data_IF_347922394137
#
_entry.id   IF_347922394137
#
_cell.length_a   1.000
_cell.length_b   1.000
_cell.length_c   1.000
_cell.angle_alpha   90.00
_cell.angle_beta   90.00
_cell.angle_gamma   90.00
#
_symmetry.space_group_name_H-M   'P 1'
#
loop_
_entity.id
_entity.type
_entity.pdbx_description
1 polymer ?
#
# COMPACT_ATOMS: atom_id res chain seq x y z
N UNK A 1 13.40 11.69 -19.44
CA UNK A 1 15.06 12.21 -18.53
C UNK A 1 14.38 12.87 -17.18
N UNK A 2 13.96 13.84 -17.67
CA UNK A 2 12.79 14.13 -16.37
C UNK A 2 11.82 13.11 -15.09
N UNK A 3 11.26 12.98 -16.26
CA UNK A 3 10.20 11.47 -15.71
C UNK A 3 10.52 10.48 -14.54
N UNK A 4 12.21 10.09 -15.27
CA UNK A 4 12.61 8.67 -14.34
C UNK A 4 13.19 9.29 -13.39
N UNK A 5 13.70 10.18 -12.99
CA UNK A 5 14.30 11.04 -11.89
C UNK A 5 13.34 11.22 -10.89
N UNK A 6 12.31 11.81 -11.18
CA UNK A 6 11.02 11.64 -9.93
C UNK A 6 9.86 10.35 -9.80
N UNK A 7 10.24 8.95 -10.49
CA UNK A 7 9.94 8.10 -10.07
C UNK A 7 10.92 7.06 -9.23
N UNK A 8 12.27 7.26 -9.42
CA UNK A 8 13.61 7.08 -8.48
C UNK A 8 13.27 7.57 -7.14
N UNK A 9 12.89 8.90 -7.34
CA UNK A 9 12.90 9.72 -5.93
C UNK A 9 11.48 8.80 -5.27
N UNK A 10 10.78 8.84 -5.89
CA UNK A 10 9.16 8.03 -4.89
C UNK A 10 9.48 6.98 -4.38
N UNK A 11 10.46 5.94 -5.53
CA UNK A 11 10.91 4.77 -5.22
C UNK A 11 11.74 4.90 -3.95
N UNK A 12 13.26 5.86 -4.28
CA UNK A 12 13.75 5.79 -2.52
C UNK A 12 12.76 6.10 -1.68
N UNK A 13 12.06 7.38 -1.77
CA UNK A 13 11.72 7.86 -0.18
C UNK A 13 10.53 6.49 0.29
N UNK A 14 9.77 5.65 -0.62
CA UNK A 14 9.64 4.43 0.12
C UNK A 14 9.99 3.50 0.68
N UNK A 15 11.29 3.10 0.06
CA UNK A 15 12.50 2.20 0.81
C UNK A 15 12.45 2.64 2.12
N UNK A 16 12.90 4.00 2.10
CA UNK A 16 12.79 4.92 3.31
C UNK A 16 12.08 4.44 4.53
N UNK A 17 10.58 5.03 3.47
CA UNK A 17 9.05 4.66 4.63
C UNK A 17 9.41 3.14 5.28
N UNK A 18 9.83 2.14 4.31
CA UNK A 18 9.39 0.89 4.82
C UNK A 18 10.84 0.39 5.97
N UNK A 19 11.92 1.17 5.66
CA UNK A 19 12.79 0.73 6.43
C UNK A 19 13.04 1.76 8.20
N UNK A 20 12.15 2.72 8.25
CA UNK A 20 11.76 4.02 9.52
C UNK A 20 11.22 3.08 10.14
N UNK A 21 11.56 3.14 11.54
CA UNK A 21 11.25 2.58 13.19
C UNK A 21 9.72 3.28 13.41
N UNK A 22 9.55 4.25 12.88
CA UNK A 22 8.19 5.94 13.37
C UNK A 22 7.29 4.35 12.48
N UNK A 23 7.23 3.59 11.18
CA UNK A 23 6.09 3.13 10.73
C UNK A 23 5.67 2.01 11.45
N UNK A 24 4.28 1.96 11.63
CA UNK A 24 3.73 0.79 12.57
C UNK A 24 4.51 -0.69 11.57
N UNK A 25 4.52 -1.69 12.27
CA UNK A 25 5.02 -3.26 11.60
C UNK A 25 4.13 -2.92 10.75
N UNK A 26 2.78 -3.33 10.97
CA UNK A 26 1.37 -3.55 10.59
C UNK A 26 1.77 -3.02 8.55
N UNK A 27 1.61 -2.20 8.54
CA UNK A 27 1.79 -1.33 7.22
C UNK A 27 2.88 -2.06 6.17
N UNK A 28 4.09 -2.07 6.91
CA UNK A 28 5.12 -2.91 6.20
C UNK A 28 4.76 -4.37 5.87
N UNK A 29 3.92 -5.19 6.89
CA UNK A 29 3.83 -6.12 6.61
C UNK A 29 2.73 -6.40 5.35
N UNK A 30 1.78 -5.53 5.69
CA UNK A 30 0.19 -5.37 4.12
C UNK A 30 1.11 -5.43 3.12
N UNK A 31 2.18 -4.30 2.99
CA UNK A 31 2.84 -3.76 1.86
C UNK A 31 4.49 -5.16 1.19
N UNK A 32 3.82 -6.01 1.90
CA UNK A 32 5.24 -6.72 1.47
C UNK A 32 4.23 -8.47 1.20
N UNK A 33 3.31 -8.05 1.77
CA UNK A 33 2.28 -9.14 1.12
C UNK A 33 1.54 -9.05 0.05
N UNK A 34 1.45 -7.48 0.07
CA UNK A 34 0.46 -7.25 -1.98
C UNK A 34 2.11 -7.16 -2.51
N UNK A 35 3.32 -6.80 -2.07
CA UNK A 35 4.46 -7.05 -3.41
C UNK A 35 4.68 -8.67 -3.87
N UNK A 36 3.99 -9.56 -2.47
CA UNK A 36 4.24 -10.64 -2.62
C UNK A 36 3.15 -11.32 -3.79
N UNK A 37 1.66 -10.95 -3.55
CA UNK A 37 1.14 -11.22 -4.27
C UNK A 37 1.06 -11.07 -5.86
N UNK A 38 2.09 -9.23 -6.16
CA UNK A 38 2.10 -9.38 -7.44
C UNK A 38 3.16 -9.60 -8.06
N UNK A 39 4.26 -10.25 -7.11
CA UNK A 39 5.43 -11.43 -7.90
C UNK A 39 4.62 -12.84 -7.87
N UNK A 40 3.97 -13.45 -7.35
CA UNK A 40 3.48 -14.67 -7.53
C UNK A 40 1.80 -14.84 -7.40
N UNK A 41 1.32 -14.75 -8.68
CA UNK A 41 -0.20 -15.50 -8.52
C UNK A 41 -0.67 -16.25 -8.01
N UNK A 42 0.23 -17.53 -7.15
CA UNK A 42 0.56 -18.45 -7.20
C UNK A 42 0.85 -18.65 -5.42
N UNK A 43 0.59 -19.18 -4.29
CA UNK A 43 -0.95 -19.88 -3.86
C UNK A 43 -0.60 -19.32 -2.67
N UNK A 44 -2.22 -19.69 -1.66
CA UNK A 44 -1.92 -20.40 -0.61
C UNK A 44 -4.02 -20.08 -0.27
N UNK A 45 -4.29 -19.16 -1.16
CA UNK A 45 -5.98 -19.59 -1.01
C UNK A 45 -6.62 -20.36 -2.14
N UNK A 46 -6.72 -22.04 -1.52
CA UNK A 46 -7.15 -23.11 -2.48
C UNK A 46 -8.47 -22.73 -2.94
N UNK A 47 -9.02 -23.40 -3.91
CA UNK A 47 -10.06 -23.18 -5.19
C UNK A 47 -11.10 -23.15 -4.66
N UNK A 48 -11.32 -22.95 -3.40
CA UNK A 48 -12.75 -23.73 -2.90
C UNK A 48 -13.76 -22.77 -2.99
N UNK A 49 -13.74 -21.49 -3.55
CA UNK A 49 -14.55 -20.58 -3.86
C UNK A 49 -15.32 -19.96 -5.54
N UNK A 50 -15.95 -21.60 -6.02
CA UNK A 50 -15.73 -21.77 -7.89
C UNK A 50 -16.80 -20.79 -8.44
N UNK A 51 -17.05 -19.52 -7.70
CA UNK A 51 -18.13 -18.59 -7.58
C UNK A 51 -17.89 -16.82 -7.37
N UNK A 52 -16.94 -16.35 -7.16
CA UNK A 52 -15.99 -15.29 -6.70
C UNK A 52 -15.05 -14.44 -7.30
N UNK A 53 -15.08 -15.13 -8.53
CA UNK A 53 -13.63 -14.64 -9.46
C UNK A 53 -13.66 -13.51 -10.42
N UNK A 54 -14.57 -12.60 -10.16
CA UNK A 54 -14.69 -11.28 -10.43
C UNK A 54 -15.51 -9.97 -9.28
N UNK A 55 -16.01 -10.32 -8.52
CA UNK A 55 -16.59 -9.52 -7.15
C UNK A 55 -15.30 -9.48 -6.27
N UNK A 56 -14.23 -10.67 -6.28
CA UNK A 56 -12.88 -10.39 -5.01
C UNK A 56 -12.40 -9.31 -5.87
N UNK A 57 -12.00 -9.40 -6.69
CA UNK A 57 -10.78 -8.44 -7.54
C UNK A 57 -11.51 -6.81 -7.33
N UNK A 58 -12.99 -6.73 -7.14
CA UNK A 58 -13.44 -5.24 -7.00
C UNK A 58 -12.98 -5.06 -5.75
N UNK A 59 -13.39 -6.03 -4.78
CA UNK A 59 -13.35 -5.84 -3.49
C UNK A 59 -11.92 -5.32 -2.89
N UNK A 60 -10.99 -5.95 -3.33
CA UNK A 60 -9.81 -5.84 -2.96
C UNK A 60 -9.50 -4.34 -3.88
N UNK A 61 -9.42 -4.63 -4.70
CA UNK A 61 -9.03 -3.29 -5.39
C UNK A 61 -9.95 -1.85 -4.54
N UNK A 62 -11.23 -1.92 -3.98
CA UNK A 62 -11.81 -0.56 -3.95
C UNK A 62 -11.06 -0.67 -2.31
N UNK A 63 -10.70 -1.99 -1.35
CA UNK A 63 -10.52 -1.68 -0.36
C UNK A 63 -8.58 -1.17 0.00
N UNK A 64 -7.84 -1.44 -0.95
CA UNK A 64 -6.81 -1.04 -1.06
C UNK A 64 -7.00 0.47 -1.84
N UNK A 65 -7.27 1.10 -2.56
CA UNK A 65 -7.95 2.55 -2.64
C UNK A 65 -8.67 3.41 -1.83
N UNK A 66 -9.48 2.76 -0.79
CA UNK A 66 -10.00 3.51 0.61
C UNK A 66 -8.91 3.40 1.78
N UNK A 67 -7.86 2.35 1.51
CA UNK A 67 -6.49 2.51 2.90
C UNK A 67 -5.75 3.40 2.73
N UNK A 68 -5.43 3.53 1.04
CA UNK A 68 -4.42 4.68 0.56
C UNK A 68 -4.89 5.88 1.05
N UNK A 69 -6.24 6.23 0.76
CA UNK A 69 -7.39 7.30 1.20
C UNK A 69 -6.98 7.68 2.21
N UNK A 70 -6.94 6.80 3.49
CA UNK A 70 -7.31 7.19 5.11
C UNK A 70 -6.03 7.11 5.23
N UNK A 71 -4.81 6.26 4.77
CA UNK A 71 -3.41 6.67 5.56
C UNK A 71 -3.33 8.48 4.63
N UNK A 72 -3.22 8.66 3.62
CA UNK A 72 -3.40 10.16 3.10
C UNK A 72 -3.72 11.28 4.37
N UNK A 73 -5.25 10.87 4.76
CA UNK A 73 -6.06 11.66 5.29
C UNK A 73 -5.48 11.90 6.75
N UNK A 74 -5.32 10.97 7.29
CA UNK A 74 -4.74 10.59 8.54
C UNK A 74 -3.16 11.30 8.48
N UNK A 75 -2.48 11.46 7.49
CA UNK A 75 -1.00 11.98 7.66
C UNK A 75 -1.38 13.62 7.42
N UNK A 76 -2.25 13.87 6.55
CA UNK A 76 -2.66 15.96 6.28
C UNK A 76 -3.36 16.17 8.20
N UNK A 77 -3.89 15.19 7.97
CA UNK A 77 -4.60 15.64 9.80
C UNK A 77 -3.48 15.97 10.64
N UNK A 78 -2.49 14.76 10.90
CA UNK A 78 -1.23 14.87 11.51
C UNK A 78 -0.70 16.12 11.49
N UNK A 79 -0.56 16.38 10.08
CA UNK A 79 0.43 17.47 10.00
C UNK A 79 -0.43 18.73 10.44
N UNK A 80 -1.41 18.72 10.00
CA UNK A 80 -2.05 20.10 10.62
C UNK A 80 -2.36 19.83 11.72
N UNK A 81 -2.65 19.26 12.48
CA UNK A 81 -2.73 19.10 14.01
C UNK A 81 -1.20 19.24 14.91
N UNK A 82 -0.06 18.86 14.06
CA UNK A 82 1.19 19.70 14.44
C UNK A 82 2.08 21.05 14.60
N UNK A 83 0.68 22.20 14.04
CA UNK A 83 0.88 23.28 14.25
C UNK A 83 2.38 24.06 13.35
N UNK A 84 2.37 23.86 12.23
CA UNK A 84 3.39 25.21 12.13
C UNK A 84 2.06 25.65 11.44
N UNK A 85 2.86 27.39 12.08
CA UNK A 85 1.73 28.74 11.58
C UNK A 85 2.47 28.48 10.33
#
# INVERSE_FOLDING_TARGET
MILMGDILKKIYFFIQGLLNPAVPKRFKYESGICFLYFLSPIDFVPDFIPLTGKADDMVVMFWGIKRIYDIIKIHKQFIKSKGTP
#
